data_IF_420384118439
#
_entry.id   IF_420384118439
#
_cell.length_a   1.000
_cell.length_b   1.000
_cell.length_c   1.000
_cell.angle_alpha   90.00
_cell.angle_beta   90.00
_cell.angle_gamma   90.00
#
_symmetry.space_group_name_H-M   'P 1'
#
loop_
_entity.id
_entity.type
_entity.pdbx_description
1 polymer ?
#
# COMPACT_ATOMS: atom_id res chain seq x y z
N UNK A 1 46.93 38.99 7.17
CA UNK A 1 45.78 38.03 6.16
C UNK A 1 45.95 36.74 6.22
N UNK A 2 45.51 36.07 7.74
CA UNK A 2 45.35 34.34 7.58
C UNK A 2 43.91 33.60 7.48
N UNK A 3 44.09 32.65 6.67
CA UNK A 3 42.58 32.20 5.83
C UNK A 3 41.76 31.20 6.60
N UNK A 4 40.40 31.71 6.69
CA UNK A 4 39.59 30.88 7.58
C UNK A 4 39.72 29.36 6.49
N UNK A 5 39.81 28.69 7.44
CA UNK A 5 39.88 27.03 6.38
C UNK A 5 38.42 26.81 7.28
N UNK A 6 37.16 26.73 6.63
CA UNK A 6 36.15 26.52 6.94
C UNK A 6 36.04 24.54 6.72
N UNK A 7 36.12 23.83 7.68
CA UNK A 7 35.96 22.52 7.47
C UNK A 7 34.38 22.40 7.06
N UNK A 8 33.81 22.41 5.78
CA UNK A 8 32.72 21.51 5.79
C UNK A 8 33.29 19.81 5.65
N UNK A 9 32.20 19.67 6.80
CA UNK A 9 31.91 17.68 6.85
C UNK A 9 31.34 17.42 5.66
N UNK A 10 31.50 16.97 4.93
CA UNK A 10 30.34 16.60 3.74
C UNK A 10 29.70 15.05 4.64
N UNK A 11 28.85 15.23 5.36
CA UNK A 11 28.37 13.55 5.56
C UNK A 11 27.97 13.12 4.38
N UNK A 12 28.51 12.66 3.74
CA UNK A 12 28.18 11.46 2.55
C UNK A 12 27.50 10.37 3.63
N UNK A 13 26.05 10.40 3.78
CA UNK A 13 25.53 9.16 3.83
C UNK A 13 25.72 8.10 3.02
N UNK A 14 26.73 7.29 3.27
CA UNK A 14 26.62 6.21 2.25
C UNK A 14 25.63 5.06 2.61
N UNK A 15 24.64 5.28 1.35
CA UNK A 15 23.62 4.52 1.83
C UNK A 15 24.16 3.12 1.24
N UNK A 16 24.50 2.62 2.25
CA UNK A 16 24.92 1.09 1.58
C UNK A 16 23.89 0.47 1.51
N UNK A 17 23.94 -0.06 0.06
CA UNK A 17 23.09 -0.92 -0.77
C UNK A 17 22.86 -2.01 0.06
N UNK A 18 22.56 -2.21 1.11
CA UNK A 18 22.27 -3.66 1.39
C UNK A 18 21.89 -4.45 0.33
N UNK A 19 22.99 -5.94 0.19
CA UNK A 19 22.43 -6.62 -0.86
C UNK A 19 20.90 -7.47 -1.05
N UNK A 20 19.85 -6.52 -1.59
CA UNK A 20 19.31 -6.78 -1.99
C UNK A 20 19.11 -8.24 -3.17
N UNK A 21 18.43 -9.13 -2.78
CA UNK A 21 18.53 -10.77 -3.96
C UNK A 21 17.49 -10.03 -4.99
N UNK A 22 17.08 -9.16 -5.30
CA UNK A 22 16.60 -8.48 -6.07
C UNK A 22 15.74 -7.23 -5.78
N UNK A 23 15.43 -6.44 -7.02
CA UNK A 23 14.43 -5.22 -7.47
C UNK A 23 13.01 -5.27 -7.79
N UNK A 24 12.44 -4.48 -6.90
CA UNK A 24 10.72 -3.90 -6.85
C UNK A 24 11.23 -2.63 -7.68
N UNK A 25 10.32 -2.71 -8.67
CA UNK A 25 10.03 -1.35 -9.36
C UNK A 25 8.42 -0.91 -9.55
N UNK A 26 8.06 0.11 -8.87
CA UNK A 26 6.45 0.63 -8.95
C UNK A 26 6.33 1.47 -9.29
N UNK A 27 6.08 1.61 -10.79
CA UNK A 27 5.44 2.36 -11.34
C UNK A 27 4.36 3.40 -11.14
N UNK A 28 4.24 4.34 -10.84
CA UNK A 28 2.65 5.20 -10.38
C UNK A 28 2.41 6.18 -12.03
N UNK A 29 0.89 6.24 -11.84
CA UNK A 29 0.20 7.15 -12.41
C UNK A 29 0.83 8.78 -12.83
N UNK A 30 1.04 9.17 -13.91
CA UNK A 30 1.10 10.32 -14.42
C UNK A 30 0.83 11.21 -14.94
N UNK A 31 0.73 12.38 -15.09
CA UNK A 31 0.24 13.50 -15.17
C UNK A 31 -0.87 12.74 -17.26
N UNK A 32 -0.23 12.10 -17.92
CA UNK A 32 -1.03 11.50 -19.11
C UNK A 32 -1.83 10.48 -18.94
N UNK A 33 -1.38 9.84 -17.57
CA UNK A 33 -2.40 8.38 -17.28
C UNK A 33 -4.01 8.83 -17.52
N UNK A 34 -4.79 7.40 -17.80
CA UNK A 34 -6.33 7.45 -17.95
C UNK A 34 -6.69 8.25 -16.28
N UNK A 35 -5.64 7.99 -15.33
CA UNK A 35 -5.96 8.08 -13.76
C UNK A 35 -5.58 9.69 -13.22
N UNK A 36 -5.08 10.22 -14.69
CA UNK A 36 -4.47 11.48 -13.69
C UNK A 36 -5.30 12.35 -13.04
N UNK A 37 -6.53 12.54 -13.37
CA UNK A 37 -7.77 13.24 -12.82
C UNK A 37 -8.02 12.54 -11.21
N UNK A 38 -7.32 11.90 -10.57
CA UNK A 38 -7.30 11.27 -9.37
C UNK A 38 -5.72 11.02 -8.65
N UNK A 39 -5.08 11.90 -9.48
CA UNK A 39 -3.45 11.02 -8.85
C UNK A 39 -2.62 12.65 -8.96
N UNK A 40 -3.41 13.75 -9.16
CA UNK A 40 -2.18 15.20 -9.42
C UNK A 40 -1.54 15.47 -8.20
N UNK A 41 -2.09 15.11 -7.37
CA UNK A 41 -1.55 15.32 -6.24
C UNK A 41 -1.39 14.44 -5.24
N UNK A 42 -1.50 12.55 -5.74
CA UNK A 42 -1.21 11.71 -5.00
C UNK A 42 0.35 11.72 -4.12
N UNK A 43 1.20 11.91 -4.46
CA UNK A 43 2.77 12.00 -4.84
C UNK A 43 3.00 13.06 -3.68
N UNK A 44 2.01 13.86 -3.08
CA UNK A 44 2.47 15.05 -2.19
C UNK A 44 1.68 14.90 -1.27
N UNK A 45 0.54 13.70 -0.43
CA UNK A 45 0.02 13.52 0.52
C UNK A 45 0.18 11.99 0.86
N UNK A 46 0.94 11.19 -0.26
CA UNK A 46 0.76 9.87 -0.03
C UNK A 46 1.99 9.32 -0.22
N UNK A 47 2.86 7.88 0.36
CA UNK A 47 3.82 7.47 0.12
C UNK A 47 4.19 5.86 -0.15
N UNK A 48 4.18 5.29 -0.77
CA UNK A 48 4.67 4.07 -0.37
C UNK A 48 5.78 3.82 -0.07
N UNK A 49 6.04 3.20 1.47
CA UNK A 49 7.30 3.42 2.12
C UNK A 49 7.67 1.91 2.48
N UNK A 50 6.96 1.23 1.91
CA UNK A 50 7.39 -0.48 2.45
C UNK A 50 7.15 -1.32 0.95
N UNK A 51 7.53 -2.14 0.55
CA UNK A 51 7.17 -3.28 -0.16
C UNK A 51 7.48 -4.53 0.72
N UNK A 52 6.85 -5.63 0.61
CA UNK A 52 7.09 -6.91 1.17
C UNK A 52 6.61 -8.32 0.00
N UNK A 53 7.05 -9.32 -0.20
CA UNK A 53 6.37 -10.45 -0.74
C UNK A 53 6.78 -11.31 -0.25
N UNK A 54 5.65 -12.14 0.18
CA UNK A 54 5.04 -13.48 1.10
C UNK A 54 5.34 -14.57 0.47
N UNK A 55 5.74 -15.87 0.41
CA UNK A 55 5.71 -16.64 -0.18
C UNK A 55 4.60 -17.51 0.65
N UNK A 56 3.52 -18.14 -0.15
CA UNK A 56 2.54 -19.38 0.58
C UNK A 56 3.45 -20.49 0.16
N UNK A 57 3.00 -21.36 0.83
CA UNK A 57 3.59 -22.92 0.59
C UNK A 57 2.44 -23.43 0.54
N UNK A 58 1.55 -24.10 -0.16
CA UNK A 58 0.17 -24.79 -0.21
C UNK A 58 0.75 -26.31 0.17
N UNK A 59 0.57 -27.07 1.37
CA UNK A 59 0.95 -28.36 1.27
C UNK A 59 -0.68 -28.79 0.87
N UNK A 60 -0.02 -29.49 -0.81
CA UNK A 60 -1.34 -30.37 -1.12
C UNK A 60 -1.39 -31.72 0.02
N UNK A 61 -2.80 -32.24 0.12
CA UNK A 61 -2.65 -33.37 1.66
C UNK A 61 -2.80 -34.38 0.17
N UNK A 62 -1.36 -34.73 0.22
CA UNK A 62 -2.06 -36.63 -0.68
C UNK A 62 -1.22 -37.67 0.28
N UNK A 63 -1.26 -38.95 -0.01
CA UNK A 63 -1.22 -39.73 1.18
C UNK A 63 0.59 -40.12 1.04
N UNK A 64 0.84 -40.88 1.73
CA UNK A 64 2.34 -41.16 2.77
C UNK A 64 2.99 -41.31 1.41
N UNK A 65 4.18 -40.54 2.03
CA UNK A 65 5.68 -41.19 0.95
C UNK A 65 5.73 -40.20 -0.31
N UNK A 66 6.77 -39.02 -0.41
CA UNK A 66 7.66 -38.16 -1.05
C UNK A 66 6.78 -37.32 -1.96
N UNK A 67 6.89 -35.92 -0.64
CA UNK A 67 6.62 -34.33 -0.59
C UNK A 67 7.37 -34.12 -2.08
N UNK A 68 7.27 -33.63 -3.09
CA UNK A 68 7.66 -33.36 -4.48
C UNK A 68 6.77 -32.19 -4.51
N UNK A 69 7.77 -30.98 -4.55
CA UNK A 69 7.87 -29.31 -4.65
C UNK A 69 6.02 -29.31 -4.48
N UNK A 70 5.05 -28.46 -3.91
CA UNK A 70 3.96 -28.07 -3.95
C UNK A 70 4.05 -26.69 -4.83
N UNK A 71 3.08 -26.40 -5.46
CA UNK A 71 2.58 -25.13 -6.07
C UNK A 71 3.08 -23.59 -5.24
N UNK A 72 3.66 -23.00 -4.96
CA UNK A 72 3.89 -21.80 -3.97
C UNK A 72 3.41 -20.73 -5.01
N UNK A 73 2.23 -19.84 -4.11
CA UNK A 73 1.70 -18.86 -4.38
C UNK A 73 3.06 -17.70 -4.13
N UNK A 74 2.34 -16.20 -4.21
CA UNK A 74 3.56 -15.13 -3.75
C UNK A 74 2.55 -13.87 -3.68
N UNK A 75 2.46 -13.24 -1.98
CA UNK A 75 1.30 -12.08 -2.45
C UNK A 75 2.14 -10.86 -2.28
N UNK A 76 2.12 -9.96 -2.76
CA UNK A 76 2.49 -8.41 -2.51
C UNK A 76 1.80 -7.57 -1.41
N UNK A 77 2.30 -7.13 -0.92
CA UNK A 77 1.92 -6.15 0.50
C UNK A 77 2.99 -4.54 0.48
N UNK A 78 1.91 -3.78 0.07
CA UNK A 78 2.87 -2.47 0.49
C UNK A 78 2.09 -1.48 1.33
N UNK A 79 3.24 -1.01 2.37
CA UNK A 79 2.80 0.03 3.44
C UNK A 79 2.99 1.31 2.68
N UNK A 80 1.35 1.92 3.01
CA UNK A 80 1.65 3.53 2.74
C UNK A 80 1.57 4.39 3.59
N UNK A 81 1.88 5.48 3.75
CA UNK A 81 1.90 6.52 4.95
C UNK A 81 0.95 7.51 4.53
N UNK A 82 0.37 8.54 5.15
CA UNK A 82 -0.18 9.44 4.67
C UNK A 82 1.35 10.55 5.34
N UNK A 83 1.52 11.87 4.30
CA UNK A 83 2.31 12.79 4.11
C UNK A 83 1.76 14.14 4.78
N UNK A 84 0.59 14.26 4.18
CA UNK A 84 -0.53 15.53 4.59
C UNK A 84 -1.51 14.97 5.35
N UNK A 85 -2.16 15.83 6.36
CA UNK A 85 -3.67 15.57 6.75
C UNK A 85 -4.63 15.06 5.56
N UNK A 86 -5.17 14.41 5.59
CA UNK A 86 -6.33 13.91 4.84
C UNK A 86 -7.78 13.93 5.26
N UNK A 87 -9.10 14.02 4.34
CA UNK A 87 -10.06 13.20 5.23
C UNK A 87 -9.53 11.81 4.99
N UNK A 88 -9.58 11.15 6.02
CA UNK A 88 -9.08 9.47 6.43
C UNK A 88 -11.19 9.43 5.99
N UNK A 89 -11.55 8.01 5.24
CA UNK A 89 -11.98 7.25 5.23
C UNK A 89 -11.94 6.57 7.01
N UNK A 90 -12.72 5.38 7.24
CA UNK A 90 -13.06 5.48 8.45
C UNK A 90 -12.62 4.84 8.86
N UNK A 91 -11.18 5.67 9.38
CA UNK A 91 -10.26 5.23 10.19
C UNK A 91 -10.41 6.53 11.23
N UNK A 92 -11.78 7.23 11.93
CA UNK A 92 -11.91 7.70 12.93
C UNK A 92 -12.23 6.72 14.30
N UNK A 93 -12.56 5.11 13.42
CA UNK A 93 -12.85 4.15 14.22
C UNK A 93 -12.08 3.67 14.97
N UNK A 94 -10.58 3.64 14.91
CA UNK A 94 -9.35 3.19 15.10
C UNK A 94 -8.35 3.71 15.48
N UNK A 95 -8.47 5.20 15.81
CA UNK A 95 -7.54 6.16 16.42
C UNK A 95 -7.48 5.96 17.89
N UNK A 96 -6.19 5.95 18.16
CA UNK A 96 -6.21 6.39 19.97
C UNK A 96 -5.04 7.13 20.23
N UNK A 97 -5.79 8.35 20.47
CA UNK A 97 -5.30 9.65 20.48
C UNK A 97 -4.14 9.27 21.60
N UNK A 98 -4.23 8.74 22.74
CA UNK A 98 -3.71 8.30 23.86
C UNK A 98 -2.13 7.52 23.23
N UNK A 99 -2.31 6.92 22.26
CA UNK A 99 -1.25 5.80 21.51
C UNK A 99 -0.52 6.51 20.12
N UNK A 100 -1.25 7.37 19.46
CA UNK A 100 -0.54 8.19 18.43
C UNK A 100 -0.01 9.39 18.18
N UNK A 101 -1.00 10.08 19.61
CA UNK A 101 -0.80 11.84 19.24
C UNK A 101 -1.06 12.38 18.13
N UNK A 102 -1.78 12.03 17.35
CA UNK A 102 -1.88 12.94 16.00
C UNK A 102 -1.97 14.19 16.11
N UNK A 103 -2.73 14.82 17.31
CA UNK A 103 -3.30 15.95 17.10
C UNK A 103 -2.07 16.67 17.97
N UNK A 104 -1.71 16.03 18.74
CA UNK A 104 -0.22 17.01 20.08
C UNK A 104 0.84 16.81 18.98
N UNK A 105 1.47 16.16 18.13
CA UNK A 105 2.23 16.05 16.89
C UNK A 105 1.82 16.92 16.02
N UNK A 106 1.02 17.36 16.02
CA UNK A 106 0.74 18.53 14.89
C UNK A 106 0.41 18.12 14.00
N UNK A 107 -0.12 16.53 13.16
CA UNK A 107 -0.45 15.89 11.91
C UNK A 107 -1.89 16.44 11.91
N UNK A 108 -2.43 15.68 13.04
CA UNK A 108 -3.91 16.52 12.67
C UNK A 108 -4.44 17.84 13.40
N UNK A 109 -4.96 18.46 12.77
CA UNK A 109 -5.65 19.44 13.21
C UNK A 109 -7.30 19.78 13.14
N UNK A 110 -8.30 19.21 14.64
CA UNK A 110 -9.72 19.13 14.62
C UNK A 110 -10.26 20.25 13.51
N UNK A 111 -9.78 21.57 13.41
CA UNK A 111 -10.44 23.07 13.10
C UNK A 111 -10.50 22.86 11.97
N UNK A 112 -8.99 22.21 11.24
CA UNK A 112 -9.03 22.47 9.76
C UNK A 112 -9.94 20.87 9.15
N UNK A 113 -9.54 19.79 10.13
CA UNK A 113 -10.43 18.64 9.44
C UNK A 113 -12.02 19.04 9.14
N UNK A 114 -12.97 19.64 10.23
CA UNK A 114 -14.37 20.20 10.13
C UNK A 114 -14.18 20.90 9.41
N UNK A 115 -13.61 21.17 8.58
CA UNK A 115 -13.71 22.29 7.55
C UNK A 115 -12.88 21.95 5.74
N UNK A 116 -12.70 20.82 6.07
CA UNK A 116 -12.00 19.55 4.91
C UNK A 116 -13.12 19.21 3.89
N UNK A 117 -12.83 19.38 2.80
CA UNK A 117 -13.61 18.26 1.70
C UNK A 117 -12.89 17.49 1.36
N UNK A 118 -13.79 16.15 0.98
CA UNK A 118 -12.75 15.25 0.41
C UNK A 118 -12.39 15.81 -1.31
N UNK A 119 -11.23 15.53 -1.19
CA UNK A 119 -10.16 15.60 -2.92
C UNK A 119 -10.00 14.30 -3.73
N UNK A 120 -10.71 14.31 -4.40
CA UNK A 120 -10.52 12.70 -5.14
C UNK A 120 -8.86 12.73 -5.99
N UNK A 121 -8.39 14.33 -5.84
CA UNK A 121 -7.25 14.08 -6.57
C UNK A 121 -5.93 13.37 -5.68
N UNK A 122 -6.03 13.27 -4.17
CA UNK A 122 -4.57 13.12 -3.59
C UNK A 122 -4.74 11.53 -3.60
N UNK A 123 -5.25 10.84 -4.15
CA UNK A 123 -4.73 9.15 -4.49
C UNK A 123 -3.69 9.02 -5.39
N UNK A 124 -2.93 7.55 -4.86
CA UNK A 124 -2.04 6.97 -5.66
C UNK A 124 -2.96 6.03 -6.63
N UNK A 125 -2.33 6.17 -8.28
CA UNK A 125 -2.55 4.60 -8.69
C UNK A 125 -1.25 3.96 -9.08
N UNK A 126 -1.40 3.07 -8.87
CA UNK A 126 0.16 1.73 -9.36
C UNK A 126 -0.28 1.81 -10.54
N UNK A 127 0.60 1.80 -12.16
CA UNK A 127 0.19 1.16 -12.99
C UNK A 127 1.04 -0.42 -13.47
N UNK A 128 1.92 -0.13 -12.85
CA UNK A 128 2.57 -1.57 -13.29
C UNK A 128 3.54 -1.74 -12.01
N UNK A 129 4.17 -2.78 -11.46
CA UNK A 129 4.73 -3.32 -10.58
C UNK A 129 6.10 -4.31 -11.51
N UNK A 130 7.44 -4.23 -11.88
CA UNK A 130 8.04 -4.95 -11.94
C UNK A 130 9.20 -5.58 -11.34
N UNK A 131 9.08 -6.97 -10.89
CA UNK A 131 9.88 -7.66 -9.90
C UNK A 131 11.06 -8.71 -10.44
N UNK A 132 11.91 -8.43 -10.03
CA UNK A 132 13.23 -9.09 -10.72
C UNK A 132 13.82 -9.75 -9.34
N UNK A 133 13.84 -11.08 -9.15
CA UNK A 133 15.24 -11.61 -8.44
C UNK A 133 15.04 -12.12 -7.13
N UNK A 134 13.13 -11.25 -6.83
CA UNK A 134 12.67 -11.55 -5.54
C UNK A 134 12.00 -13.27 -5.70
N UNK A 135 11.43 -13.28 -6.25
CA UNK A 135 10.78 -14.87 -6.65
C UNK A 135 11.55 -15.24 -7.55
N UNK A 136 11.06 -16.92 -7.89
CA UNK A 136 11.63 -18.02 -8.81
C UNK A 136 11.78 -17.27 -10.22
N UNK A 137 10.94 -16.84 -10.81
CA UNK A 137 10.53 -16.22 -11.58
C UNK A 137 10.70 -14.27 -12.00
N UNK A 138 11.00 -13.74 -13.00
CA UNK A 138 10.69 -12.21 -12.97
C UNK A 138 9.13 -11.98 -13.58
N UNK A 139 8.37 -10.86 -12.94
CA UNK A 139 7.38 -10.74 -13.05
C UNK A 139 7.10 -9.06 -13.59
N UNK A 140 6.71 -8.82 -14.49
CA UNK A 140 5.68 -7.75 -14.67
C UNK A 140 4.36 -7.53 -14.38
N UNK A 141 4.06 -6.87 -13.92
CA UNK A 141 2.19 -6.85 -13.38
C UNK A 141 1.54 -5.41 -13.84
N UNK A 142 0.95 -5.71 -14.75
CA UNK A 142 0.46 -4.55 -15.34
C UNK A 142 -1.08 -4.39 -14.55
N UNK A 143 -1.00 -3.30 -13.50
CA UNK A 143 -2.48 -2.98 -12.76
C UNK A 143 -3.61 -2.53 -13.34
N UNK A 144 -4.71 -2.86 -12.89
CA UNK A 144 -5.96 -2.12 -13.25
C UNK A 144 -6.05 -0.69 -13.12
N UNK A 145 -6.74 -0.30 -14.57
CA UNK A 145 -7.31 1.10 -14.07
C UNK A 145 -8.29 1.76 -13.22
N UNK A 146 -7.89 3.01 -13.23
CA UNK A 146 -9.17 3.54 -11.61
C UNK A 146 -10.64 3.43 -12.02
N UNK A 147 -11.23 3.55 -13.74
CA UNK A 147 -12.16 3.78 -14.02
C UNK A 147 -13.11 1.98 -13.98
N UNK A 148 -12.26 1.13 -13.77
CA UNK A 148 -12.98 -0.61 -13.04
C UNK A 148 -12.85 -0.44 -12.07
N UNK A 149 -14.41 -0.25 -11.28
CA UNK A 149 -14.50 -0.53 -9.86
C UNK A 149 -14.28 0.55 -8.84
N UNK A 150 -14.18 2.02 -9.48
CA UNK A 150 -14.02 3.01 -8.81
C UNK A 150 -14.88 3.51 -7.54
N UNK A 151 -13.76 3.56 -6.24
CA UNK A 151 -12.91 3.69 -5.80
C UNK A 151 -11.76 3.30 -5.89
N UNK A 152 -12.31 1.85 -5.30
CA UNK A 152 -11.46 0.70 -5.31
C UNK A 152 -9.84 0.15 -5.82
N UNK A 153 -9.76 0.59 -6.72
CA UNK A 153 -8.43 0.68 -7.31
C UNK A 153 -7.30 2.01 -7.07
N UNK A 154 -7.76 2.53 -6.57
CA UNK A 154 -6.67 3.67 -6.15
C UNK A 154 -6.86 3.46 -4.49
N UNK A 155 -5.34 3.82 -4.41
CA UNK A 155 -4.80 3.85 -3.08
C UNK A 155 -4.96 5.47 -2.39
N UNK A 156 -6.21 5.30 -1.42
CA UNK A 156 -6.63 6.77 -1.14
C UNK A 156 -5.52 7.44 -0.11
N UNK A 157 -5.72 6.40 0.58
CA UNK A 157 -4.93 7.04 2.53
C UNK A 157 -3.86 6.00 2.79
N UNK A 158 -3.47 5.85 4.18
CA UNK A 158 -2.55 5.47 4.75
C UNK A 158 -2.94 3.85 4.94
N UNK A 159 -2.36 2.79 5.11
CA UNK A 159 -2.58 1.79 5.71
C UNK A 159 -1.73 0.50 4.97
N UNK A 160 -1.87 -0.84 5.04
CA UNK A 160 -1.48 -1.88 4.44
C UNK A 160 -2.36 -2.30 3.23
N UNK A 161 -1.90 -3.00 1.89
CA UNK A 161 -2.37 -3.47 1.01
C UNK A 161 -2.00 -4.32 0.42
N UNK A 162 -2.63 -5.49 -0.24
CA UNK A 162 -2.10 -6.57 -0.87
C UNK A 162 -2.69 -6.50 -2.35
N UNK A 163 -1.71 -7.14 -2.97
CA UNK A 163 -2.36 -7.57 -4.16
C UNK A 163 -3.44 -8.25 -4.57
N UNK A 164 -4.41 -8.37 -4.77
CA UNK A 164 -5.27 -9.01 -5.48
C UNK A 164 -5.43 -9.52 -6.74
N UNK A 165 -5.47 -10.63 -7.21
CA UNK A 165 -5.47 -10.90 -8.89
C UNK A 165 -6.71 -11.46 -8.79
N UNK A 166 -7.38 -10.18 -9.68
CA UNK A 166 -8.90 -11.10 -9.96
C UNK A 166 -8.48 -11.85 -10.55
N UNK A 167 -9.16 -12.90 -10.33
CA UNK A 167 -9.07 -14.27 -10.71
C UNK A 167 -9.39 -14.39 -12.51
N UNK A 168 -8.25 -15.40 -12.52
CA UNK A 168 -7.76 -15.78 -14.45
C UNK A 168 -9.33 -15.49 -15.34
N UNK A 169 -9.76 -14.57 -15.91
CA UNK A 169 -10.16 -14.39 -16.79
C UNK A 169 -11.33 -12.98 -16.55
N UNK A 170 -11.37 -12.16 -15.86
CA UNK A 170 -12.20 -11.17 -15.90
C UNK A 170 -11.36 -9.87 -15.58
N UNK A 171 -10.30 -9.73 -15.16
CA UNK A 171 -9.85 -8.40 -14.80
C UNK A 171 -8.09 -8.14 -14.31
N UNK A 172 -7.90 -6.98 -14.77
CA UNK A 172 -6.63 -7.15 -14.17
C UNK A 172 -6.15 -6.69 -12.62
N UNK A 173 -5.10 -7.41 -11.92
CA UNK A 173 -4.47 -6.95 -10.54
C UNK A 173 -4.96 -5.47 -10.27
N UNK A 174 -4.48 -5.42 -8.54
CA UNK A 174 -5.07 -4.23 -7.77
C UNK A 174 -4.85 -4.28 -6.39
N UNK A 175 -4.50 -3.22 -5.97
CA UNK A 175 -4.27 -2.85 -4.57
C UNK A 175 -5.78 -2.93 -3.89
N UNK A 176 -5.60 -4.45 -2.78
CA UNK A 176 -6.59 -4.07 -1.96
C UNK A 176 -6.08 -3.59 -0.60
N UNK A 177 -7.34 -2.68 -0.13
CA UNK A 177 -6.97 -2.33 1.19
C UNK A 177 -6.92 -3.31 2.17
N UNK A 178 -6.30 -3.75 3.31
CA UNK A 178 -5.99 -5.05 4.35
C UNK A 178 -6.59 -3.76 5.79
N UNK A 179 -7.23 -4.27 6.64
CA UNK A 179 -7.42 -3.76 7.55
C UNK A 179 -7.81 -4.97 8.78
N UNK A 180 -7.77 -4.22 9.67
CA UNK A 180 -7.33 -5.38 11.54
C UNK A 180 -8.75 -4.93 11.80
N UNK A 181 -9.77 -6.19 11.87
CA UNK A 181 -10.87 -6.02 12.65
C UNK A 181 -10.62 -6.87 14.19
N UNK A 182 -10.65 -5.90 15.13
CA UNK A 182 -10.77 -6.34 16.56
C UNK A 182 -11.97 -7.05 17.32
N UNK A 183 -11.91 -8.54 17.13
CA UNK A 183 -12.72 -8.92 17.90
C UNK A 183 -12.68 -8.82 18.87
N UNK A 184 -14.06 -9.57 20.01
CA UNK A 184 -13.38 -9.29 21.20
C UNK A 184 -12.84 -10.75 22.32
N UNK A 185 -11.87 -11.05 21.04
CA UNK A 185 -10.66 -12.15 21.83
C UNK A 185 -9.69 -12.73 20.96
N UNK A 186 -9.83 -12.51 19.82
CA UNK A 186 -8.74 -12.50 18.60
C UNK A 186 -8.94 -11.86 17.52
N UNK A 187 -7.88 -10.78 16.95
CA UNK A 187 -8.03 -10.16 15.91
C UNK A 187 -7.80 -10.49 15.00
N UNK A 188 -8.66 -10.14 13.68
CA UNK A 188 -8.39 -10.55 12.27
C UNK A 188 -8.26 -9.57 11.65
N UNK A 189 -6.48 -10.09 10.83
CA UNK A 189 -6.54 -9.45 9.18
C UNK A 189 -7.57 -9.69 8.51
N UNK A 190 -8.29 -8.45 7.53
CA UNK A 190 -8.87 -8.69 6.68
C UNK A 190 -8.86 -8.16 5.64
N UNK A 191 -9.35 -8.63 4.47
CA UNK A 191 -8.84 -7.89 3.05
C UNK A 191 -10.08 -7.19 2.87
N UNK A 192 -10.30 -6.54 2.29
CA UNK A 192 -11.50 -5.18 2.02
C UNK A 192 -12.16 -5.75 0.65
N UNK A 193 -13.39 -7.15 1.23
CA UNK A 193 -14.25 -7.75 0.34
C UNK A 193 -14.92 -6.23 0.64
N UNK A 194 -15.66 -5.49 -0.27
CA UNK A 194 -16.32 -4.69 -0.72
C UNK A 194 -18.18 -4.97 -0.65
N UNK A 195 -18.20 -6.46 -0.63
CA UNK A 195 -19.28 -7.04 -1.18
C UNK A 195 -19.73 -7.86 0.03
N UNK A 196 -20.24 -7.76 1.69
CA UNK A 196 -21.17 -8.27 1.75
C UNK A 196 -21.68 -7.14 3.54
N UNK A 197 -22.68 -6.54 2.19
CA UNK A 197 -23.81 -6.15 3.06
C UNK A 197 -24.61 -7.52 3.06
N UNK A 198 -24.35 -7.43 4.70
CA UNK A 198 -25.40 -8.78 5.11
C UNK A 198 -26.39 -7.82 5.20
N UNK A 199 -27.24 -8.66 4.21
CA UNK A 199 -29.08 -7.66 4.57
C UNK A 199 -29.12 -8.09 6.15
N UNK A 200 -29.61 -7.00 6.96
CA UNK A 200 -30.19 -6.48 7.92
C UNK A 200 -31.10 -6.53 7.32
N UNK A 201 -31.87 -7.47 7.01
CA UNK A 201 -33.47 -7.44 6.80
C UNK A 201 -33.90 -7.23 8.56
N UNK A 202 -34.43 -6.12 8.73
CA UNK A 202 -35.47 -5.91 9.64
C UNK A 202 -37.11 -6.11 8.82
#
# INVERSE_FOLDING_TARGET
>A
MFVNTILVVFFISIIQPLNAKGLIEIELGGPNDKCAKYTRLGNDYLAITHFRVLESVDYVKGEVDKSTRTDSGYFFIIGVTAKKQMLYGPIDYRYNENIWKLIQNGFLDPEKLKKQKFNHEQHIHIKRMTVNGVMPEDDDIDMSDCHFLFPNRLIADQGLYMLDEVQRGTGQPFMMKMYYEPYLTEGRMEIGRTNHWQDIQN
#
